data_IF_503491153715
#
_entry.id   IF_503491153715
#
_cell.length_a   1.000
_cell.length_b   1.000
_cell.length_c   1.000
_cell.angle_alpha   90.00
_cell.angle_beta   90.00
_cell.angle_gamma   90.00
#
_symmetry.space_group_name_H-M   'P 1'
#
loop_
_entity.id
_entity.type
_entity.pdbx_description
1 polymer ?
#
# COMPACT_ATOMS: atom_id res chain seq x y z
N UNK A 1 -24.53 -5.95 4.67
CA UNK A 1 -23.35 -6.33 5.70
C UNK A 1 -22.12 -6.45 4.66
N UNK A 2 -20.78 -6.36 4.98
CA UNK A 2 -19.81 -6.00 4.21
C UNK A 2 -19.34 -7.64 4.69
N UNK A 3 -19.24 -8.02 3.60
CA UNK A 3 -18.47 -9.67 3.22
C UNK A 3 -17.03 -10.11 3.46
N UNK A 4 -16.08 -9.03 3.60
CA UNK A 4 -14.73 -8.55 2.93
C UNK A 4 -14.03 -8.30 4.68
N UNK A 5 -13.19 -9.45 4.84
CA UNK A 5 -11.92 -8.43 5.99
C UNK A 5 -11.00 -8.03 5.15
N UNK A 6 -10.76 -6.65 4.77
CA UNK A 6 -10.07 -6.14 3.94
C UNK A 6 -8.75 -5.32 5.09
N UNK A 7 -7.27 -6.13 4.62
CA UNK A 7 -6.49 -5.26 5.30
C UNK A 7 -5.40 -4.76 4.15
N UNK A 8 -4.98 -3.72 4.40
CA UNK A 8 -3.61 -2.74 3.96
C UNK A 8 -2.81 -3.00 4.37
N UNK A 9 -1.71 -3.35 3.57
CA UNK A 9 -0.37 -4.18 4.32
C UNK A 9 0.74 -3.16 3.37
N UNK A 10 1.43 -2.56 4.41
CA UNK A 10 2.62 -1.74 4.30
C UNK A 10 3.43 -1.97 5.29
N UNK A 11 4.92 -2.65 4.66
CA UNK A 11 6.41 -2.94 4.82
C UNK A 11 6.87 -1.44 5.10
N UNK A 12 7.11 -1.00 6.47
CA UNK A 12 7.70 0.42 7.04
C UNK A 12 9.34 0.18 6.76
N UNK A 13 9.46 -0.23 8.01
CA UNK A 13 11.30 -0.40 7.95
C UNK A 13 11.64 -1.95 8.15
N UNK A 14 10.76 -2.61 8.72
CA UNK A 14 11.51 -4.06 9.04
C UNK A 14 11.74 -4.73 7.79
N UNK A 15 13.03 -5.41 8.06
CA UNK A 15 13.82 -6.04 6.56
C UNK A 15 13.02 -7.00 6.15
N UNK A 16 12.84 -7.19 4.50
CA UNK A 16 12.85 -8.35 4.21
C UNK A 16 13.62 -9.59 4.05
N UNK A 17 12.88 -10.94 4.40
CA UNK A 17 13.82 -12.22 5.08
C UNK A 17 14.65 -12.80 3.71
N UNK A 18 14.31 -11.99 2.86
CA UNK A 18 15.06 -12.39 1.48
C UNK A 18 16.51 -11.81 1.47
N UNK A 19 16.26 -10.97 1.85
CA UNK A 19 17.26 -9.56 1.67
C UNK A 19 18.96 -9.75 2.48
N UNK A 20 19.92 -9.50 1.98
CA UNK A 20 21.32 -9.89 3.36
C UNK A 20 21.39 -8.49 4.13
N UNK A 21 21.76 -9.11 5.23
CA UNK A 21 21.96 -8.57 6.52
C UNK A 21 23.15 -7.23 6.48
N UNK A 22 23.28 -6.69 5.16
CA UNK A 22 24.61 -5.88 4.86
C UNK A 22 23.72 -4.78 4.06
N UNK A 23 22.28 -5.04 3.55
CA UNK A 23 21.77 -3.70 3.52
C UNK A 23 20.95 -2.63 3.90
N UNK A 24 21.39 -1.55 3.55
CA UNK A 24 21.03 -0.34 4.23
C UNK A 24 19.84 -0.65 5.23
N UNK A 25 20.03 -0.33 6.76
CA UNK A 25 19.53 -0.72 7.83
C UNK A 25 18.30 0.44 7.99
N UNK A 26 17.07 -0.13 7.80
CA UNK A 26 15.72 0.34 8.13
C UNK A 26 15.70 1.20 9.44
N UNK A 27 16.88 0.88 10.38
CA UNK A 27 16.71 1.15 11.63
C UNK A 27 17.40 3.36 11.75
N UNK A 28 17.81 3.37 10.46
CA UNK A 28 18.47 4.66 10.32
C UNK A 28 18.20 5.78 10.94
N UNK A 29 18.25 6.51 11.75
CA UNK A 29 17.36 8.08 12.03
C UNK A 29 16.81 8.70 11.34
N UNK A 30 17.94 9.18 10.61
CA UNK A 30 18.18 9.99 9.44
C UNK A 30 16.99 9.77 8.32
N UNK A 31 17.11 8.45 7.70
CA UNK A 31 16.22 7.54 6.93
C UNK A 31 14.87 7.20 7.54
N UNK A 32 15.02 7.34 8.55
CA UNK A 32 13.69 7.12 9.41
C UNK A 32 12.62 8.46 9.66
N UNK A 33 13.69 9.41 9.59
CA UNK A 33 13.16 10.89 9.50
C UNK A 33 12.12 11.17 8.58
N UNK A 34 13.33 11.05 7.27
CA UNK A 34 12.53 10.98 6.23
C UNK A 34 11.42 10.38 5.59
N UNK A 35 11.44 8.83 5.82
CA UNK A 35 10.69 8.22 6.01
C UNK A 35 9.66 8.41 5.94
N UNK A 36 8.81 8.73 7.91
CA UNK A 36 8.05 9.35 8.65
C UNK A 36 7.61 10.55 7.84
N UNK A 37 8.21 11.59 7.37
CA UNK A 37 7.68 12.77 6.89
C UNK A 37 6.74 12.21 5.68
N UNK A 38 7.41 11.33 4.83
CA UNK A 38 6.63 11.27 3.58
C UNK A 38 5.96 10.40 4.21
N UNK A 39 5.41 9.24 4.77
CA UNK A 39 4.02 8.57 5.19
C UNK A 39 3.16 9.35 5.81
N UNK A 40 3.35 10.45 6.63
CA UNK A 40 2.50 11.21 6.91
C UNK A 40 2.00 12.40 6.07
N UNK A 41 2.73 12.41 5.31
CA UNK A 41 2.41 13.89 3.87
C UNK A 41 1.68 13.30 3.22
N UNK A 42 2.07 11.96 2.52
CA UNK A 42 1.94 11.16 1.30
C UNK A 42 0.61 10.16 1.96
N UNK A 43 1.10 9.10 2.34
CA UNK A 43 0.95 7.65 2.64
C UNK A 43 -0.57 8.09 3.37
N UNK A 44 -0.41 8.37 4.97
CA UNK A 44 -1.35 8.46 5.81
C UNK A 44 -2.39 9.54 5.23
N UNK A 45 -2.41 10.20 4.80
CA UNK A 45 -3.72 11.37 4.21
C UNK A 45 -4.44 10.18 2.83
N UNK A 46 -3.86 9.59 2.38
CA UNK A 46 -4.30 8.35 1.17
C UNK A 46 -5.36 7.45 1.93
N UNK A 47 -5.33 7.08 2.75
CA UNK A 47 -5.67 5.82 3.31
C UNK A 47 -6.87 6.65 4.41
N UNK A 48 -6.39 7.60 5.20
CA UNK A 48 -7.95 8.46 6.15
C UNK A 48 -8.89 8.90 5.02
N UNK A 49 -8.57 9.49 3.84
CA UNK A 49 -9.25 9.74 3.15
C UNK A 49 -10.14 8.86 2.28
N UNK A 50 -9.85 7.50 2.29
CA UNK A 50 -10.65 6.38 2.09
C UNK A 50 -12.05 6.67 2.18
N UNK A 51 -13.27 6.46 1.03
CA UNK A 51 -14.51 7.18 1.06
C UNK A 51 -15.21 5.21 1.88
N UNK A 52 -14.73 4.36 1.84
CA UNK A 52 -14.90 3.29 2.46
C UNK A 52 -14.12 2.70 3.90
N UNK A 53 -14.74 2.85 4.91
CA UNK A 53 -14.00 2.62 6.26
C UNK A 53 -13.60 1.17 6.85
N UNK A 54 -14.54 0.27 5.93
CA UNK A 54 -14.68 -1.72 6.35
C UNK A 54 -13.24 -1.97 6.00
N UNK A 55 -11.91 -1.74 6.87
CA UNK A 55 -10.78 -2.23 6.24
C UNK A 55 -9.87 -2.12 7.20
N UNK A 56 -8.66 -2.72 7.69
CA UNK A 56 -8.00 -2.45 8.51
C UNK A 56 -6.42 -2.26 7.48
N UNK A 57 -5.37 -1.26 8.26
CA UNK A 57 -4.11 -1.00 7.96
C UNK A 57 -2.97 -1.38 8.42
N UNK A 58 -2.32 -2.62 8.38
CA UNK A 58 -1.28 -3.43 9.24
C UNK A 58 -0.03 -2.72 8.29
N UNK A 59 0.97 -1.86 9.33
CA UNK A 59 2.30 -1.25 9.30
C UNK A 59 3.27 -2.59 9.80
N UNK A 60 4.10 -2.90 9.06
CA UNK A 60 5.26 -3.65 9.45
C UNK A 60 6.37 -2.83 9.93
N UNK A 61 6.84 -2.77 11.23
CA UNK A 61 8.01 -2.04 11.61
C UNK A 61 8.47 -2.78 12.47
N UNK A 62 9.97 -2.90 12.77
CA UNK A 62 11.26 -3.56 12.80
C UNK A 62 10.85 -3.51 15.11
N UNK A 63 11.27 -4.51 15.12
CA UNK A 63 11.06 -4.35 16.84
C UNK A 63 12.15 -3.56 17.27
N UNK A 64 13.98 -3.45 16.14
CA UNK A 64 14.63 -2.51 16.98
C UNK A 64 14.47 -0.87 16.25
N UNK A 65 13.27 -0.72 15.95
CA UNK A 65 12.76 0.58 15.52
C UNK A 65 12.84 1.86 17.03
N UNK A 66 13.79 2.90 16.69
CA UNK A 66 14.20 3.46 17.68
C UNK A 66 12.69 4.10 18.68
N UNK A 67 12.71 4.29 19.67
CA UNK A 67 11.37 4.66 20.39
C UNK A 67 10.88 5.76 20.14
N UNK A 68 11.45 6.74 19.63
CA UNK A 68 11.10 7.98 19.17
C UNK A 68 9.89 7.89 17.78
N UNK A 69 10.24 7.22 17.12
CA UNK A 69 9.48 6.64 15.97
C UNK A 69 8.87 5.69 16.16
N UNK A 70 8.30 4.50 17.61
CA UNK A 70 7.45 3.76 17.51
C UNK A 70 6.59 4.84 18.53
N UNK A 71 6.87 5.60 19.42
CA UNK A 71 6.14 6.87 20.29
C UNK A 71 5.35 7.55 18.96
N UNK A 72 6.01 7.94 17.86
CA UNK A 72 5.53 8.68 17.13
C UNK A 72 3.90 8.14 16.28
N UNK A 73 4.51 6.42 16.23
CA UNK A 73 3.40 5.73 14.99
C UNK A 73 2.42 5.70 15.89
N UNK A 74 2.59 5.70 17.24
CA UNK A 74 1.70 5.02 18.91
C UNK A 74 0.78 6.48 18.88
N UNK A 75 1.28 7.47 18.40
CA UNK A 75 0.64 8.94 18.74
C UNK A 75 -0.45 8.87 17.51
N UNK A 76 -0.28 8.44 16.03
CA UNK A 76 -1.02 8.34 15.23
C UNK A 76 -1.76 7.19 15.43
N UNK A 77 -1.66 6.42 15.74
CA UNK A 77 -2.66 5.18 15.89
C UNK A 77 -3.63 5.71 17.14
N UNK A 78 -3.61 7.25 18.10
CA UNK A 78 -4.64 7.14 18.74
C UNK A 78 -5.60 8.39 17.94
N UNK A 79 -4.91 8.70 16.07
CA UNK A 79 -6.15 9.49 15.82
C UNK A 79 -6.78 8.39 14.53
N UNK A 80 -6.05 7.47 14.32
CA UNK A 80 -6.42 6.80 13.08
C UNK A 80 -7.35 5.48 13.36
N UNK A 81 -7.86 5.26 13.72
CA UNK A 81 -8.67 3.79 13.71
C UNK A 81 -8.50 2.67 12.83
N UNK A 82 -8.50 2.99 11.42
CA UNK A 82 -7.72 1.94 10.79
C UNK A 82 -6.28 1.60 10.48
N UNK A 83 -5.75 2.07 11.47
CA UNK A 83 -4.52 2.44 11.54
C UNK A 83 -3.34 1.06 12.75
N UNK A 84 -3.11 0.32 12.50
CA UNK A 84 -2.31 -1.05 13.24
C UNK A 84 -0.83 -1.38 12.84
N UNK A 85 -0.26 -0.67 13.15
CA UNK A 85 1.41 -1.19 14.20
C UNK A 85 1.58 -2.42 14.29
N UNK A 86 2.42 -3.31 13.40
CA UNK A 86 2.93 -4.87 13.67
C UNK A 86 4.04 -4.60 13.37
N UNK A 87 4.74 -4.69 14.99
CA UNK A 87 6.33 -5.04 15.28
C UNK A 87 6.99 -6.61 15.08
N UNK A 88 7.53 -6.67 14.53
CA UNK A 88 8.15 -7.74 13.91
C UNK A 88 9.65 -7.77 13.62
N UNK A 89 10.30 -9.37 13.60
CA UNK A 89 11.92 -9.00 12.78
C UNK A 89 12.12 -9.19 11.97
N UNK A 90 11.28 -9.67 11.10
CA UNK A 90 10.94 -9.79 9.13
C UNK A 90 9.97 -9.95 8.84
N UNK A 91 9.81 -9.64 7.90
CA UNK A 91 8.49 -8.90 6.44
C UNK A 91 8.48 -10.36 5.71
N UNK A 92 7.74 -11.18 5.63
CA UNK A 92 7.22 -12.27 5.12
C UNK A 92 6.07 -12.67 4.77
N UNK A 93 5.12 -13.59 3.86
CA UNK A 93 3.83 -13.91 3.53
C UNK A 93 3.59 -14.69 5.12
N UNK A 94 4.70 -15.66 5.98
CA UNK A 94 3.77 -15.83 7.15
C UNK A 94 3.93 -15.31 7.67
N UNK A 95 4.62 -14.27 8.56
CA UNK A 95 4.70 -12.78 9.03
C UNK A 95 3.08 -12.19 9.13
N UNK A 96 2.69 -11.88 7.47
CA UNK A 96 1.66 -11.22 7.02
C UNK A 96 0.24 -12.13 7.72
N UNK A 97 0.60 -13.03 7.40
CA UNK A 97 -0.77 -14.12 7.36
C UNK A 97 -0.96 -14.74 9.47
N UNK A 98 0.10 -14.49 9.72
CA UNK A 98 -0.17 -14.55 10.98
C UNK A 98 -1.12 -13.70 12.02
N UNK A 99 -0.91 -12.25 11.49
CA UNK A 99 -1.45 -11.06 12.17
C UNK A 99 -2.67 -10.85 11.36
N UNK A 100 -3.03 -11.08 10.22
CA UNK A 100 -4.40 -11.14 9.25
C UNK A 100 -5.12 -12.34 10.23
N UNK A 101 -4.80 -13.80 10.51
CA UNK A 101 -5.84 -14.35 10.75
C UNK A 101 -6.28 -14.15 12.18
N UNK A 102 -5.04 -13.52 12.91
CA UNK A 102 -5.84 -12.89 14.39
C UNK A 102 -6.47 -12.27 14.64
N UNK A 103 -7.22 -11.19 12.99
CA UNK A 103 -8.29 -10.36 13.34
C UNK A 103 -8.84 -10.06 11.80
N UNK A 104 -8.85 -11.73 11.45
CA UNK A 104 -10.02 -12.24 10.51
C UNK A 104 -11.33 -12.45 11.35
N UNK A 105 -12.29 -12.59 10.03
CA UNK A 105 -13.63 -13.16 10.87
C UNK A 105 -13.98 -14.42 10.11
N UNK A 106 -14.22 -15.25 10.49
CA UNK A 106 -14.04 -16.73 9.77
C UNK A 106 -15.29 -16.54 8.67
N UNK A 107 -16.32 -16.04 8.75
CA UNK A 107 -17.37 -15.93 7.57
C UNK A 107 -16.89 -15.03 6.65
N UNK A 108 -16.23 -13.93 6.67
CA UNK A 108 -15.45 -13.40 5.62
C UNK A 108 -14.32 -13.35 4.57
N UNK A 109 -14.25 -13.34 3.57
CA UNK A 109 -13.59 -13.30 2.46
C UNK A 109 -12.21 -12.28 2.80
N UNK A 110 -11.12 -13.09 2.94
CA UNK A 110 -9.98 -11.95 2.84
C UNK A 110 -9.78 -11.35 1.34
N UNK A 111 -9.30 -9.80 1.96
CA UNK A 111 -8.79 -8.59 0.72
C UNK A 111 -7.66 -8.43 1.16
N UNK A 112 -6.07 -8.59 0.40
CA UNK A 112 -5.24 -8.10 0.69
C UNK A 112 -4.95 -6.97 -0.07
N UNK A 113 -4.20 -5.77 0.25
CA UNK A 113 -3.78 -4.79 -0.94
C UNK A 113 -2.73 -4.05 -0.28
N UNK A 114 -1.52 -4.05 -1.40
CA UNK A 114 -0.28 -3.87 -1.19
C UNK A 114 -0.19 -2.22 -1.07
N UNK A 115 0.62 -1.81 -0.41
CA UNK A 115 0.69 -0.33 -0.25
C UNK A 115 2.38 -0.27 0.40
N UNK A 116 3.53 0.74 -0.66
CA UNK A 116 4.35 1.36 0.22
C UNK A 116 4.10 2.55 0.86
N UNK A 117 4.79 3.27 2.09
CA UNK A 117 4.63 3.99 2.69
C UNK A 117 5.04 5.27 2.12
N UNK A 118 5.17 5.53 1.06
CA UNK A 118 6.32 6.83 0.67
C UNK A 118 5.14 7.21 -0.58
N UNK A 119 3.74 6.49 -0.91
CA UNK A 119 2.94 6.42 -2.18
C UNK A 119 1.01 6.47 -1.65
N UNK A 120 0.55 6.81 -2.25
CA UNK A 120 -0.70 7.17 -2.34
C UNK A 120 -1.82 6.96 -2.93
N UNK A 121 -2.86 5.87 -2.25
CA UNK A 121 -3.94 5.68 -3.15
C UNK A 121 -5.11 6.52 -3.47
N UNK A 122 -6.19 6.76 -4.09
CA UNK A 122 -6.89 7.43 -4.40
C UNK A 122 -8.12 7.06 -3.21
N UNK A 123 -8.80 8.26 -2.56
CA UNK A 123 -10.16 7.96 -2.11
C UNK A 123 -10.77 6.45 -2.04
N UNK A 124 -10.68 6.63 -3.57
CA UNK A 124 -12.11 5.67 -3.59
C UNK A 124 -11.82 4.22 -4.27
N UNK A 125 -10.38 3.89 -3.13
CA UNK A 125 -9.18 2.70 -3.74
C UNK A 125 -10.34 1.56 -3.09
N UNK A 126 -10.66 1.72 -1.73
CA UNK A 126 -11.25 0.57 -1.25
C UNK A 126 -12.33 -0.06 -1.96
N UNK A 127 -13.25 1.46 -2.16
CA UNK A 127 -14.49 1.07 -2.55
C UNK A 127 -14.77 0.42 -4.29
N UNK A 128 -13.73 0.46 -4.82
CA UNK A 128 -13.19 -0.19 -5.86
C UNK A 128 -13.17 -1.36 -6.09
N UNK A 129 -11.33 -2.01 -4.89
CA UNK A 129 -11.61 -3.48 -4.47
C UNK A 129 -12.38 -4.16 -4.44
N UNK A 130 -13.40 -3.17 -3.17
CA UNK A 130 -14.75 -4.20 -2.56
C UNK A 130 -15.44 -4.64 -3.94
N UNK A 131 -15.99 -3.57 -4.77
CA UNK A 131 -16.99 -3.88 -5.79
C UNK A 131 -16.68 -5.11 -6.72
N UNK A 132 -15.18 -4.66 -6.98
CA UNK A 132 -14.87 -5.78 -7.92
C UNK A 132 -14.66 -7.12 -7.03
N UNK A 133 -14.41 -7.32 -6.48
CA UNK A 133 -14.47 -8.78 -5.30
C UNK A 133 -15.68 -9.16 -5.59
N UNK A 134 -16.57 -8.26 -5.06
CA UNK A 134 -18.21 -8.89 -4.87
C UNK A 134 -18.94 -9.37 -5.85
N UNK A 135 -18.12 -8.47 -7.37
CA UNK A 135 -18.96 -9.20 -8.45
C UNK A 135 -18.50 -10.20 -9.12
N UNK A 136 -17.55 -11.59 -8.18
CA UNK A 136 -16.39 -12.07 -8.40
C UNK A 136 -16.67 -12.90 -7.37
N UNK A 137 -17.04 -13.19 -5.81
CA UNK A 137 -17.18 -13.85 -5.21
C UNK A 137 -18.14 -15.25 -6.08
N UNK A 138 -19.01 -15.52 -6.70
CA UNK A 138 -19.40 -16.40 -7.34
C UNK A 138 -18.90 -17.21 -8.63
N UNK A 139 -17.56 -16.45 -8.98
CA UNK A 139 -17.26 -16.78 -10.30
C UNK A 139 -16.07 -17.26 -10.50
N UNK A 140 -15.32 -17.50 -8.86
CA UNK A 140 -14.25 -18.02 -8.93
C UNK A 140 -13.76 -18.71 -7.54
N UNK A 141 -12.25 -19.56 -8.10
CA UNK A 141 -12.21 -20.44 -6.45
C UNK A 141 -11.31 -19.75 -5.48
N UNK A 142 -12.28 -19.57 -4.87
CA UNK A 142 -11.73 -18.61 -3.43
C UNK A 142 -10.35 -19.39 -3.07
N UNK A 143 -10.40 -20.38 -2.82
CA UNK A 143 -9.23 -21.39 -2.19
C UNK A 143 -7.94 -20.97 -2.55
N UNK A 144 -8.13 -20.55 -4.29
CA UNK A 144 -7.18 -20.27 -4.54
C UNK A 144 -6.46 -18.95 -5.04
N UNK A 145 -7.64 -18.08 -5.04
CA UNK A 145 -8.08 -16.55 -4.62
C UNK A 145 -7.78 -15.89 -6.23
N UNK A 146 -7.86 -15.07 -6.24
CA UNK A 146 -7.60 -14.14 -7.81
C UNK A 146 -7.24 -12.85 -7.28
N UNK A 147 -6.47 -11.84 -8.28
CA UNK A 147 -5.59 -10.63 -7.94
C UNK A 147 -6.83 -9.78 -8.60
N UNK A 148 -6.82 -8.14 -8.05
CA UNK A 148 -7.53 -7.24 -8.76
C UNK A 148 -6.37 -6.18 -8.77
N UNK A 149 -5.97 -5.61 -10.04
CA UNK A 149 -5.38 -4.69 -10.62
C UNK A 149 -5.93 -3.19 -11.17
N UNK A 150 -5.60 -2.31 -10.72
CA UNK A 150 -5.66 -0.89 -11.80
C UNK A 150 -5.09 -0.76 -12.44
N UNK A 151 -5.16 -0.87 -14.05
CA UNK A 151 -3.73 -0.43 -14.81
C UNK A 151 -3.91 1.08 -14.60
N UNK A 152 -4.58 2.18 -14.13
CA UNK A 152 -4.26 3.43 -14.66
C UNK A 152 -3.95 3.86 -13.26
N UNK A 153 -2.78 4.88 -13.33
CA UNK A 153 -2.84 5.49 -11.85
C UNK A 153 -1.61 6.75 -12.34
N UNK A 154 -1.20 7.36 -11.72
CA UNK A 154 0.31 8.35 -11.79
C UNK A 154 1.38 8.53 -11.12
N UNK A 155 2.42 9.37 -11.33
CA UNK A 155 3.74 9.91 -10.90
C UNK A 155 3.33 10.70 -10.03
N UNK A 156 3.89 11.23 -9.06
CA UNK A 156 4.29 12.76 -8.52
C UNK A 156 5.39 13.20 -8.36
N UNK A 157 6.30 14.05 -9.00
CA UNK A 157 7.67 14.71 -9.21
C UNK A 157 7.30 15.89 -8.92
N UNK A 158 7.97 16.79 -7.48
CA UNK A 158 8.00 17.79 -7.84
C UNK A 158 6.99 18.76 -7.89
N UNK A 159 5.50 18.46 -7.62
CA UNK A 159 4.14 19.39 -7.69
C UNK A 159 3.86 19.04 -9.39
N UNK A 160 4.69 17.97 -9.92
CA UNK A 160 4.51 17.71 -11.48
C UNK A 160 3.49 16.59 -11.58
N UNK A 161 2.25 16.14 -12.03
CA UNK A 161 1.79 14.61 -12.11
C UNK A 161 2.50 14.33 -13.38
N UNK A 162 2.35 12.70 -13.70
CA UNK A 162 2.62 12.18 -14.93
C UNK A 162 1.52 10.72 -14.76
N UNK A 163 0.67 10.74 -16.18
CA UNK A 163 -0.77 9.95 -15.91
C UNK A 163 0.61 8.28 -16.58
N UNK A 164 0.31 7.45 -16.01
CA UNK A 164 1.10 6.17 -16.07
C UNK A 164 -0.14 4.80 -16.19
N UNK A 165 0.30 4.26 -17.51
CA UNK A 165 -0.85 2.84 -17.90
C UNK A 165 0.12 1.95 -17.53
N UNK A 166 0.02 0.68 -16.15
CA UNK A 166 1.06 0.07 -15.92
C UNK A 166 0.04 -1.27 -14.85
N UNK A 167 -0.30 -2.74 -16.22
CA UNK A 167 -0.47 -3.54 -15.49
C UNK A 167 -0.38 -4.51 -14.43
N UNK A 168 1.06 -4.31 -14.24
CA UNK A 168 2.21 -4.49 -13.40
C UNK A 168 2.79 -3.60 -12.44
N UNK A 169 1.71 -2.88 -11.96
CA UNK A 169 2.05 -1.85 -10.95
C UNK A 169 2.16 -2.77 -9.61
N UNK A 170 2.82 -2.08 -8.13
CA UNK A 170 3.12 -2.83 -6.80
C UNK A 170 1.40 -2.27 -5.80
N UNK A 171 -0.03 -1.70 -6.55
CA UNK A 171 -0.94 -1.09 -5.54
C UNK A 171 -1.71 -2.38 -5.83
N UNK A 172 -1.93 -3.78 -6.00
CA UNK A 172 -2.82 -5.03 -6.26
C UNK A 172 -3.00 -5.21 -5.47
N UNK A 173 -4.31 -5.69 -5.42
CA UNK A 173 -4.81 -6.56 -4.62
C UNK A 173 -5.63 -8.15 -4.38
N UNK A 174 -5.14 -8.79 -3.52
CA UNK A 174 -5.28 -10.67 -3.60
C UNK A 174 -6.51 -10.52 -2.44
N UNK A 175 -7.67 -11.62 -3.57
CA UNK A 175 -8.61 -11.63 -2.94
C UNK A 175 -8.97 -13.33 -2.28
N UNK A 176 -9.34 -13.98 -1.22
CA UNK A 176 -9.17 -15.09 -0.95
C UNK A 176 -10.02 -15.37 -0.04
N UNK A 177 -10.35 -16.72 -0.11
CA UNK A 177 -10.47 -17.56 1.21
C UNK A 177 -9.98 -17.55 2.49
N UNK A 178 -10.21 -17.45 3.60
CA UNK A 178 -9.59 -17.32 5.15
C UNK A 178 -8.31 -18.07 4.93
N UNK A 179 -8.54 -19.83 4.33
CA UNK A 179 -7.66 -20.26 4.93
C UNK A 179 -6.71 -20.65 3.96
N UNK A 180 -6.92 -19.57 2.87
CA UNK A 180 -5.70 -19.78 1.74
C UNK A 180 -4.14 -19.12 2.31
N UNK A 181 -3.44 -19.94 2.06
CA UNK A 181 -1.92 -19.63 2.87
C UNK A 181 -1.42 -18.78 1.22
N UNK A 182 -2.06 -17.82 0.99
CA UNK A 182 -1.34 -16.36 0.22
C UNK A 182 -2.05 -15.02 0.41
N UNK A 183 -1.22 -14.33 0.49
CA UNK A 183 -1.84 -12.83 0.57
C UNK A 183 -1.05 -12.25 -1.05
N UNK A 184 -1.05 -10.49 -0.71
CA UNK A 184 -1.01 -9.73 -1.94
C UNK A 184 0.79 -9.68 -1.18
N UNK A 185 1.73 -10.15 -0.17
CA UNK A 185 3.31 -10.30 0.52
C UNK A 185 3.48 -10.86 -0.43
N UNK A 186 5.10 -10.13 -1.33
CA UNK A 186 5.75 -11.05 -2.34
C UNK A 186 5.24 -11.10 -3.75
N UNK A 187 4.34 -11.00 -4.05
CA UNK A 187 3.91 -11.17 -5.44
C UNK A 187 4.17 -9.88 -6.46
N UNK A 188 5.05 -10.80 -7.02
CA UNK A 188 5.67 -9.69 -8.33
C UNK A 188 4.49 -9.82 -9.47
N UNK A 189 4.03 -8.27 -8.97
CA UNK A 189 2.83 -7.60 -10.32
C UNK A 189 3.53 -7.90 -12.09
N UNK A 190 4.52 -8.53 -12.58
CA UNK A 190 4.68 -8.60 -13.21
C UNK A 190 4.74 -10.37 -13.72
N UNK A 191 4.40 -10.79 -12.55
CA UNK A 191 4.08 -12.35 -12.76
C UNK A 191 2.85 -12.73 -11.85
N UNK A 192 1.94 -11.90 -11.56
CA UNK A 192 0.65 -12.49 -10.94
C UNK A 192 -0.24 -13.64 -11.88
N UNK A 193 0.10 -13.00 -12.89
CA UNK A 193 -1.02 -14.29 -13.75
C UNK A 193 -0.32 -15.57 -13.69
N UNK A 194 0.67 -15.76 -13.56
CA UNK A 194 1.18 -16.87 -12.81
C UNK A 194 1.16 -17.38 -12.06
N UNK A 195 0.21 -16.54 -10.64
CA UNK A 195 0.10 -17.26 -9.22
C UNK A 195 -1.11 -17.51 -9.20
N UNK A 196 -2.12 -16.59 -10.05
CA UNK A 196 -3.68 -16.54 -9.84
C UNK A 196 -4.19 -15.65 -10.97
N UNK A 197 -5.39 -15.88 -11.26
CA UNK A 197 -6.21 -15.23 -12.29
C UNK A 197 -6.16 -13.38 -11.64
N UNK A 198 -6.14 -12.51 -12.73
CA UNK A 198 -5.86 -11.37 -12.53
C UNK A 198 -7.28 -10.84 -13.28
N UNK A 199 -7.95 -9.87 -12.33
CA UNK A 199 -9.20 -8.52 -13.20
C UNK A 199 -8.33 -7.03 -13.03
N UNK A 200 -8.93 -7.23 -13.98
CA UNK A 200 -8.53 -5.42 -14.59
C UNK A 200 -9.35 -4.82 -14.65
N UNK A 201 -9.57 -3.79 -14.11
CA UNK A 201 -10.76 -2.56 -14.49
C UNK A 201 -9.95 -1.37 -14.65
N UNK A 202 -10.28 -0.66 -15.75
CA UNK A 202 -9.93 0.60 -16.21
C UNK A 202 -10.67 1.68 -15.56
N UNK A 203 -10.04 2.66 -14.89
CA UNK A 203 -10.41 3.87 -14.10
C UNK A 203 -10.05 4.78 -14.54
N UNK A 204 -10.43 6.14 -13.24
CA UNK A 204 -9.60 7.01 -13.42
C UNK A 204 -8.32 6.43 -12.16
N UNK A 205 -6.82 7.52 -12.48
CA UNK A 205 -5.80 7.31 -11.72
C UNK A 205 -6.06 6.81 -10.28
N UNK A 206 -6.09 5.25 -10.23
CA UNK A 206 -6.39 4.82 -8.43
C UNK A 206 -5.09 5.08 -7.97
N UNK A 207 -4.33 5.26 -8.01
CA UNK A 207 -3.02 5.25 -7.46
C UNK A 207 -1.96 6.09 -7.87
N UNK A 208 -0.96 6.42 -6.70
CA UNK A 208 0.34 7.68 -7.09
C UNK A 208 1.36 7.33 -6.16
N UNK A 209 2.34 7.23 -7.67
CA UNK A 209 3.66 6.74 -6.98
C UNK A 209 4.53 8.36 -6.67
N UNK A 210 4.52 8.37 -5.52
CA UNK A 210 6.09 9.84 -5.18
C UNK A 210 7.06 9.56 -5.36
N UNK A 211 7.76 10.20 -6.29
CA UNK A 211 9.29 10.45 -7.12
C UNK A 211 9.79 11.29 -6.45
N UNK A 212 10.60 11.01 -5.15
CA UNK A 212 11.97 11.44 -4.43
C UNK A 212 13.15 10.64 -5.11
N UNK A 213 14.03 11.74 -4.05
CA UNK A 213 15.59 11.10 -4.28
C UNK A 213 16.05 9.82 -3.61
N UNK A 214 15.46 9.20 -2.66
CA UNK A 214 15.64 8.33 -1.58
C UNK A 214 14.52 7.02 -2.38
N UNK A 215 14.06 7.32 -3.69
CA UNK A 215 13.36 5.75 -4.57
C UNK A 215 14.67 4.90 -4.83
N UNK A 216 14.58 3.78 -4.67
CA UNK A 216 15.19 3.01 -5.01
C UNK A 216 15.20 1.92 -6.19
N UNK A 217 13.90 2.07 -6.98
CA UNK A 217 13.38 1.82 -8.16
C UNK A 217 12.82 2.52 -9.07
N UNK A 218 11.51 3.39 -8.29
CA UNK A 218 10.71 4.16 -9.44
C UNK A 218 11.77 5.58 -9.96
N UNK A 219 11.36 6.04 -11.37
CA UNK A 219 12.05 7.07 -12.06
C UNK A 219 10.69 7.75 -12.49
N UNK A 220 11.21 8.67 -12.39
CA UNK A 220 9.75 9.65 -13.25
C UNK A 220 9.53 8.89 -14.83
N UNK A 221 7.99 8.63 -14.53
CA UNK A 221 7.87 8.08 -16.53
C UNK A 221 6.04 8.14 -16.74
N UNK A 222 5.88 7.90 -17.27
CA UNK A 222 4.23 8.56 -18.20
C UNK A 222 4.30 9.92 -18.84
N UNK A 223 2.83 9.88 -19.15
CA UNK A 223 2.72 11.40 -19.90
C UNK A 223 2.19 12.51 -18.93
N UNK A 224 2.74 13.75 -19.01
CA UNK A 224 2.71 14.81 -18.27
C UNK A 224 0.83 15.50 -18.07
N UNK A 225 0.47 15.35 -16.85
CA UNK A 225 -0.47 15.41 -17.09
C UNK A 225 -1.20 16.90 -15.57
N UNK A 226 -1.26 17.81 -16.08
CA UNK A 226 -1.98 19.28 -15.07
C UNK A 226 -3.12 19.08 -14.18
N UNK A 227 -3.77 18.24 -15.16
CA UNK A 227 -5.01 18.20 -14.41
C UNK A 227 -4.99 17.04 -12.80
N UNK A 228 -3.57 16.86 -12.84
CA UNK A 228 -3.36 15.83 -11.16
C UNK A 228 -3.67 17.28 -10.33
N UNK A 229 -3.15 18.24 -10.22
CA UNK A 229 -3.26 19.06 -9.27
C UNK A 229 -4.95 19.44 -9.21
N UNK A 230 -6.17 19.11 -9.69
CA UNK A 230 -7.11 19.26 -9.32
C UNK A 230 -7.87 18.01 -9.35
N UNK A 231 -6.85 16.88 -9.40
CA UNK A 231 -7.15 15.39 -8.97
C UNK A 231 -7.37 14.90 -7.23
N UNK A 232 -7.59 14.07 -6.96
CA UNK A 232 -7.66 13.26 -5.74
C UNK A 232 -6.25 13.32 -4.74
N UNK A 233 -5.67 13.92 -5.76
CA UNK A 233 -4.17 13.69 -5.52
C UNK A 233 -3.24 15.01 -5.42
N UNK A 234 -4.08 15.83 -5.52
CA UNK A 234 -3.42 16.94 -5.85
C UNK A 234 -2.95 17.84 -4.52
N UNK A 235 -3.00 17.20 -2.64
CA UNK A 235 -2.79 17.67 -2.37
C UNK A 235 -0.74 17.50 -1.71
N UNK A 236 -0.85 16.67 -3.07
CA UNK A 236 0.57 15.97 -2.87
C UNK A 236 1.34 17.27 -3.74
N UNK A 237 0.51 18.17 -4.56
CA UNK A 237 0.99 18.99 -5.57
C UNK A 237 1.22 20.76 -4.64
N UNK A 238 0.50 20.84 -3.22
CA UNK A 238 0.69 22.27 -3.02
C UNK A 238 1.53 22.48 -1.85
N UNK A 239 2.94 21.56 -2.07
CA UNK A 239 3.84 21.82 -1.25
C UNK A 239 5.06 22.54 -1.58
N UNK A 240 5.83 23.76 -0.72
CA UNK A 240 6.88 24.24 -1.28
C UNK A 240 7.63 23.54 -1.66
N UNK A 241 8.41 23.92 -2.25
CA UNK A 241 9.95 23.21 -3.25
C UNK A 241 10.33 22.79 -1.97
N UNK A 242 11.28 22.01 -1.43
CA UNK A 242 12.51 21.61 -0.67
C UNK A 242 13.35 22.80 -1.38
N UNK A 243 13.70 23.92 -0.59
CA UNK A 243 14.75 24.36 -0.79
C UNK A 243 16.10 23.51 -1.17
N UNK A 244 16.42 23.78 -2.45
CA UNK A 244 17.49 23.79 -3.13
C UNK A 244 18.46 24.27 -2.40
N UNK A 245 19.31 23.67 -1.16
CA UNK A 245 20.55 24.43 -0.81
C UNK A 245 21.51 24.09 -2.17
N UNK A 246 22.40 24.67 -2.39
CA UNK A 246 23.07 24.68 -3.24
C UNK A 246 24.77 24.67 -3.29
#
# INVERSE_FOLDING_TARGET
MNPFAHFILTRFNVPLKSVPASAPSGLDEAWLARRFHLFERVCLPSVDQQTEGAFQWLVFMDWATPVAFKEKMAALCVHYDCLRPVYCSQFDEATALAEIRRREAPEKVRITTGLDNDDALHPRMVEHVQELARARLGAVDLAKGFFISFPLGCCECQGRFYLVRDKANPFVSFVSAPECPATVVGADPANLGKLAPVVYRSARPLWCQTIHPDNVSNHRRGLYWPGGRQSAFAYLGNQPAAASDG
#
